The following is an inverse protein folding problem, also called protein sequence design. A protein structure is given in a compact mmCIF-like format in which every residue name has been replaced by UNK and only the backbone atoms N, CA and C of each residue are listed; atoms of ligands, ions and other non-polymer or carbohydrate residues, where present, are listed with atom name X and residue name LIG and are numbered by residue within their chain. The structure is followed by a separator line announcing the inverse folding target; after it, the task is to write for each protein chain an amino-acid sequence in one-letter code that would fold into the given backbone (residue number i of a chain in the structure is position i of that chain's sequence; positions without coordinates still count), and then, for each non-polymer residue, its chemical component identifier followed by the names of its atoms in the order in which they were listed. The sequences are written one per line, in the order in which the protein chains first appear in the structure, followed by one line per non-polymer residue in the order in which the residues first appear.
data_IF_194378248153
#
_entry.id   IF_194378248153
#
_cell.length_a   1.000
_cell.length_b   1.000
_cell.length_c   1.000
_cell.angle_alpha   90.00
_cell.angle_beta   90.00
_cell.angle_gamma   90.00
#
_symmetry.space_group_name_H-M   'P 1'
#
loop_
_entity.id
_entity.type
_entity.pdbx_description
1 polymer ?
#
# COMPACT_ATOMS: atom_id res chain seq x y z
N UNK A 1 -41.89 12.98 6.20
CA UNK A 1 -41.09 11.98 6.86
C UNK A 1 -39.85 11.76 7.20
N UNK A 2 -38.21 11.93 7.44
CA UNK A 2 -37.45 10.88 6.95
C UNK A 2 -37.43 9.84 7.77
N UNK A 3 -36.07 8.64 7.22
CA UNK A 3 -36.53 7.54 7.59
C UNK A 3 -35.60 7.79 9.37
N UNK A 4 -34.81 8.98 9.79
CA UNK A 4 -34.56 9.18 11.00
C UNK A 4 -35.69 9.55 11.83
N UNK A 5 -36.45 10.53 11.17
CA UNK A 5 -37.73 10.77 11.96
C UNK A 5 -38.26 9.64 12.42
N UNK A 6 -38.79 8.45 11.41
CA UNK A 6 -39.53 7.33 11.45
C UNK A 6 -38.29 6.48 13.02
N UNK A 7 -37.60 6.60 12.70
CA UNK A 7 -36.85 5.47 13.92
C UNK A 7 -36.67 6.18 15.22
N UNK A 8 -36.89 7.58 15.30
CA UNK A 8 -36.73 7.90 16.42
C UNK A 8 -38.18 7.98 17.33
N UNK A 9 -39.11 7.82 16.56
CA UNK A 9 -40.75 7.71 17.06
C UNK A 9 -41.06 6.54 16.49
N UNK A 10 -39.80 5.05 16.93
CA UNK A 10 -39.90 3.73 16.68
C UNK A 10 -40.59 3.21 17.90
N UNK A 11 -39.74 3.31 18.92
CA UNK A 11 -40.50 3.70 20.57
C UNK A 11 -41.86 3.52 21.06
N UNK A 12 -42.19 4.55 20.17
CA UNK A 12 -43.95 4.63 20.71
C UNK A 12 -44.92 3.79 19.42
N UNK A 13 -44.54 3.12 18.52
CA UNK A 13 -45.44 2.58 17.43
C UNK A 13 -45.61 1.57 18.40
N UNK A 14 -47.12 1.06 18.28
CA UNK A 14 -47.98 -0.16 18.40
C UNK A 14 -46.81 -1.17 17.87
N UNK A 15 -47.10 -2.24 18.44
CA UNK A 15 -45.96 -3.50 18.50
C UNK A 15 -45.92 -3.94 17.46
N UNK A 16 -47.41 -4.58 16.50
CA UNK A 16 -47.13 -4.98 15.69
C UNK A 16 -47.21 -3.65 14.17
N UNK A 17 -46.96 -3.14 14.51
CA UNK A 17 -46.16 -1.94 13.38
C UNK A 17 -44.91 -1.91 14.06
N UNK A 18 -44.20 -2.27 14.66
CA UNK A 18 -43.04 -2.16 14.90
C UNK A 18 -42.16 -3.54 14.05
N UNK A 19 -43.34 -4.59 14.47
CA UNK A 19 -43.37 -6.25 13.78
C UNK A 19 -43.42 -5.64 12.07
N UNK A 20 -43.93 -4.89 11.39
CA UNK A 20 -43.68 -4.88 10.18
C UNK A 20 -42.60 -4.41 9.80
N UNK A 21 -42.60 -3.20 10.58
CA UNK A 21 -41.31 -2.44 9.92
C UNK A 21 -39.97 -3.30 9.76
N UNK A 22 -39.96 -3.87 11.43
CA UNK A 22 -38.36 -4.67 11.00
C UNK A 22 -38.90 -6.39 10.46
N UNK A 23 -39.69 -6.63 10.08
CA UNK A 23 -39.59 -7.12 8.55
C UNK A 23 -39.79 -6.64 7.27
N UNK A 24 -40.40 -5.41 7.00
CA UNK A 24 -39.87 -4.36 5.67
C UNK A 24 -38.34 -4.25 5.97
N UNK A 25 -37.31 -3.91 7.12
CA UNK A 25 -35.98 -4.12 7.16
C UNK A 25 -35.66 -5.02 6.56
N UNK A 26 -36.12 -6.18 6.94
CA UNK A 26 -35.70 -7.28 6.16
C UNK A 26 -35.66 -7.42 5.19
N UNK A 27 -36.84 -7.32 4.81
CA UNK A 27 -37.21 -7.41 2.49
C UNK A 27 -35.89 -6.24 2.10
N UNK A 28 -36.04 -5.62 2.43
CA UNK A 28 -35.35 -4.44 1.45
C UNK A 28 -33.78 -5.35 1.80
N UNK A 29 -33.48 -5.74 2.69
CA UNK A 29 -31.49 -5.84 2.58
C UNK A 29 -32.10 -7.10 1.34
N UNK A 30 -33.01 -7.95 1.62
CA UNK A 30 -32.40 -9.38 0.77
C UNK A 30 -33.21 -8.79 -0.89
N UNK A 31 -33.84 -8.06 -0.98
CA UNK A 31 -33.96 -7.28 -2.75
C UNK A 31 -33.56 -6.45 -3.77
N UNK A 32 -33.22 -5.29 -2.63
CA UNK A 32 -32.30 -4.15 -2.99
C UNK A 32 -31.28 -3.72 -2.30
N UNK A 33 -30.04 -4.49 -2.60
CA UNK A 33 -28.91 -4.04 -2.05
C UNK A 33 -28.27 -2.67 -2.38
N UNK A 34 -29.10 -2.24 -3.41
CA UNK A 34 -28.47 -0.28 -3.92
C UNK A 34 -29.31 1.18 -3.17
N UNK A 35 -30.29 0.00 -1.50
CA UNK A 35 -30.84 1.01 -1.01
C UNK A 35 -30.05 1.07 0.42
N UNK A 36 -28.93 1.48 0.81
CA UNK A 36 -27.76 1.21 1.81
C UNK A 36 -28.27 2.65 2.50
N UNK A 37 -28.02 3.79 2.04
CA UNK A 37 -28.12 5.04 2.67
C UNK A 37 -29.29 5.24 3.64
N UNK A 38 -30.91 4.44 3.10
CA UNK A 38 -32.13 4.95 3.68
C UNK A 38 -32.08 3.88 4.68
N UNK A 39 -31.12 3.02 5.22
CA UNK A 39 -31.11 1.81 5.86
C UNK A 39 -30.52 2.48 7.47
N UNK A 40 -29.18 2.92 7.12
CA UNK A 40 -28.65 3.25 7.82
C UNK A 40 -29.46 4.75 9.38
N UNK A 41 -30.16 5.49 7.82
CA UNK A 41 -30.99 6.78 8.56
C UNK A 41 -32.27 6.30 9.65
N UNK A 42 -32.67 5.65 9.00
CA UNK A 42 -33.73 4.67 10.03
C UNK A 42 -32.93 3.86 11.58
N UNK A 43 -31.71 3.11 11.42
CA UNK A 43 -31.06 2.33 12.72
C UNK A 43 -30.93 3.86 13.33
N UNK A 44 -30.45 4.56 13.05
CA UNK A 44 -29.75 5.60 13.56
C UNK A 44 -30.70 6.37 14.19
N UNK A 45 -31.84 6.76 13.96
CA UNK A 45 -33.07 7.36 14.63
C UNK A 45 -33.63 6.40 15.40
N UNK A 46 -33.37 5.22 15.34
CA UNK A 46 -34.04 4.12 16.17
C UNK A 46 -33.07 4.18 17.28
N UNK A 47 -31.52 4.37 17.09
CA UNK A 47 -30.75 4.13 18.18
C UNK A 47 -30.35 5.85 19.07
N UNK A 48 -31.06 6.38 18.21
CA UNK A 48 -31.46 7.63 19.53
C UNK A 48 -32.43 7.17 20.60
N UNK A 49 -33.47 6.75 20.18
CA UNK A 49 -34.58 6.49 21.35
C UNK A 49 -34.47 4.94 21.56
N UNK A 50 -33.25 4.27 21.22
CA UNK A 50 -33.51 2.49 21.81
C UNK A 50 -33.73 2.90 23.29
N UNK A 51 -33.15 3.67 24.53
CA UNK A 51 -33.52 3.63 25.43
C UNK A 51 -34.89 3.83 26.29
N UNK A 52 -35.85 4.48 25.48
CA UNK A 52 -37.08 4.21 25.63
C UNK A 52 -37.83 3.17 25.70
N UNK A 53 -37.15 2.07 25.11
CA UNK A 53 -37.79 0.51 24.72
C UNK A 53 -37.26 -0.16 25.61
N UNK A 54 -38.35 -1.30 25.90
CA UNK A 54 -37.88 -2.51 26.79
C UNK A 54 -37.03 -3.11 26.42
N UNK A 55 -35.95 -4.32 27.40
CA UNK A 55 -35.39 -4.99 26.90
C UNK A 55 -35.40 -5.70 25.82
N UNK A 56 -36.62 -6.53 25.72
CA UNK A 56 -36.77 -7.73 24.62
C UNK A 56 -36.85 -6.73 23.38
N UNK A 57 -37.28 -5.49 23.06
CA UNK A 57 -37.65 -4.70 21.60
C UNK A 57 -35.89 -4.78 21.34
N UNK A 58 -34.66 -3.80 22.38
CA UNK A 58 -33.59 -3.71 21.91
C UNK A 58 -32.74 -4.99 21.65
N UNK A 59 -33.18 -6.10 22.13
CA UNK A 59 -32.53 -7.40 21.90
C UNK A 59 -32.87 -7.66 20.27
N UNK A 60 -33.93 -7.88 20.09
CA UNK A 60 -34.78 -7.91 19.14
C UNK A 60 -34.47 -7.00 17.82
N UNK A 61 -34.33 -5.69 18.05
CA UNK A 61 -33.97 -5.25 16.90
C UNK A 61 -32.25 -5.27 16.94
N UNK A 62 -31.61 -5.51 17.65
CA UNK A 62 -30.23 -5.57 17.79
C UNK A 62 -29.70 -6.71 16.84
N UNK A 63 -30.59 -8.02 16.66
CA UNK A 63 -30.73 -9.30 16.09
C UNK A 63 -30.60 -9.00 14.47
N UNK A 64 -30.93 -7.61 14.10
CA UNK A 64 -31.29 -7.33 12.78
C UNK A 64 -29.72 -7.14 12.12
N UNK A 65 -28.48 -6.34 13.43
CA UNK A 65 -27.37 -6.35 13.17
C UNK A 65 -26.93 -7.43 12.22
N UNK A 66 -27.14 -9.08 12.37
CA UNK A 66 -26.18 -9.65 11.93
C UNK A 66 -27.05 -9.79 10.02
N UNK A 67 -28.29 -9.58 9.92
CA UNK A 67 -28.69 -9.09 8.18
C UNK A 67 -28.32 -8.26 8.08
N UNK A 68 -28.30 -6.73 8.61
CA UNK A 68 -27.73 -5.44 8.18
C UNK A 68 -26.72 -4.85 8.55
N UNK A 69 -25.23 -4.84 8.23
CA UNK A 69 -24.28 -3.71 8.60
C UNK A 69 -24.40 -2.65 8.46
N UNK A 70 -25.40 -2.21 7.48
CA UNK A 70 -25.41 -0.76 7.75
C UNK A 70 -26.50 -0.36 8.47
N UNK A 71 -27.57 -0.68 8.75
CA UNK A 71 -28.74 -0.83 9.54
C UNK A 71 -28.21 -0.93 10.93
N UNK A 72 -27.16 -1.75 11.49
CA UNK A 72 -26.43 -1.95 12.86
C UNK A 72 -25.48 -0.93 12.90
N UNK A 73 -24.31 0.12 11.73
CA UNK A 73 -23.98 0.44 11.90
C UNK A 73 -24.45 2.42 12.25
N UNK A 74 -25.56 2.35 11.80
CA UNK A 74 -26.71 3.43 12.12
C UNK A 74 -27.01 3.44 13.26
N UNK A 75 -27.75 2.16 14.28
CA UNK A 75 -28.41 1.87 15.23
C UNK A 75 -27.40 2.48 16.20
N UNK A 76 -26.00 1.35 16.21
CA UNK A 76 -24.84 2.28 16.88
C UNK A 76 -24.61 3.90 16.85
N UNK A 77 -24.59 4.41 16.42
CA UNK A 77 -23.78 5.95 16.36
C UNK A 77 -25.13 6.44 16.70
N UNK A 78 -26.38 6.04 16.82
CA UNK A 78 -27.58 6.88 17.52
C UNK A 78 -27.74 6.51 18.58
N UNK A 79 -26.62 5.22 18.78
CA UNK A 79 -26.94 5.50 20.62
C UNK A 79 -25.57 5.78 21.21
N UNK A 80 -24.66 5.72 19.77
CA UNK A 80 -23.25 6.48 20.32
C UNK A 80 -23.91 7.97 20.88
N UNK A 81 -24.89 8.43 19.79
CA UNK A 81 -24.86 10.26 19.96
C UNK A 81 -25.95 10.40 21.42
N UNK A 82 -26.76 9.29 21.91
CA UNK A 82 -28.11 9.61 22.68
C UNK A 82 -26.84 9.69 23.89
N UNK A 83 -27.56 10.85 25.20
CA UNK A 83 -27.22 10.93 26.74
C UNK A 83 -27.42 9.68 27.03
N UNK A 84 -26.60 8.66 27.57
CA UNK A 84 -26.51 7.51 28.25
C UNK A 84 -27.02 7.78 29.11
N UNK A 85 -27.85 7.41 30.28
CA UNK A 85 -28.01 7.18 31.82
C UNK A 85 -28.00 5.97 32.02
N UNK A 86 -28.82 5.31 31.57
CA UNK A 86 -29.42 3.52 31.99
C UNK A 86 -27.92 2.81 31.35
N UNK A 87 -27.17 2.67 31.96
CA UNK A 87 -25.75 1.73 31.72
C UNK A 87 -27.09 0.67 31.73
N UNK A 88 -27.88 -0.16 32.21
CA UNK A 88 -28.41 -1.49 31.84
C UNK A 88 -28.55 -1.91 30.44
N UNK A 89 -29.53 -1.02 30.28
CA UNK A 89 -30.06 -0.67 28.67
C UNK A 89 -28.63 -0.99 27.54
N UNK A 90 -27.61 -0.67 27.48
CA UNK A 90 -26.26 -0.09 27.01
C UNK A 90 -26.29 -1.24 26.93
N UNK A 91 -25.81 -2.12 28.18
CA UNK A 91 -24.74 -3.08 27.84
C UNK A 91 -26.39 -4.20 27.53
N UNK A 92 -27.27 -4.19 27.37
CA UNK A 92 -28.56 -5.08 26.80
C UNK A 92 -28.16 -4.74 25.31
N UNK A 93 -28.01 -3.51 24.83
CA UNK A 93 -27.99 -3.45 23.44
C UNK A 93 -26.39 -4.37 22.75
N UNK A 94 -25.59 -4.25 23.78
CA UNK A 94 -24.37 -4.53 23.28
C UNK A 94 -23.85 -6.20 23.58
N UNK A 95 -24.47 -6.81 24.37
CA UNK A 95 -24.37 -7.98 24.79
C UNK A 95 -24.92 -8.72 23.34
N UNK A 96 -26.15 -8.33 22.90
CA UNK A 96 -26.88 -8.87 21.51
C UNK A 96 -26.45 -9.49 20.71
N UNK A 97 -25.34 -8.44 19.71
CA UNK A 97 -24.36 -8.91 18.94
C UNK A 97 -23.35 -8.18 18.67
N UNK A 98 -22.45 -8.83 17.87
CA UNK A 98 -21.16 -8.31 18.08
C UNK A 98 -20.74 -7.08 17.48
N UNK A 99 -21.05 -7.02 16.20
CA UNK A 99 -21.16 -6.01 15.35
C UNK A 99 -21.74 -4.70 15.99
N UNK A 100 -23.14 -4.91 16.87
CA UNK A 100 -23.37 -3.83 17.80
C UNK A 100 -21.93 -2.60 18.75
N UNK A 101 -21.04 -4.39 19.02
CA UNK A 101 -20.25 -3.42 20.12
C UNK A 101 -19.12 -3.17 19.07
N UNK A 102 -19.03 -3.46 18.20
CA UNK A 102 -17.78 -2.76 17.07
C UNK A 102 -18.40 -1.83 16.57
N UNK A 103 -19.44 -1.22 16.26
CA UNK A 103 -20.00 0.11 15.71
C UNK A 103 -20.17 1.04 16.68
N UNK A 104 -20.62 0.17 17.54
CA UNK A 104 -20.55 1.51 18.84
C UNK A 104 -19.52 2.03 19.94
N UNK A 105 -18.14 0.77 19.56
CA UNK A 105 -17.31 1.89 20.08
C UNK A 105 -16.08 2.46 18.76
N UNK A 106 -16.69 2.19 17.48
CA UNK A 106 -16.30 3.29 16.38
C UNK A 106 -16.89 4.67 16.42
N UNK A 107 -17.91 4.84 17.15
CA UNK A 107 -18.39 6.13 17.90
C UNK A 107 -18.78 6.76 18.45
N UNK A 108 -18.09 6.11 19.84
CA UNK A 108 -19.06 6.60 21.21
C UNK A 108 -17.71 7.34 21.31
N UNK A 109 -17.97 8.55 22.41
CA UNK A 109 -16.74 9.25 23.01
C UNK A 109 -16.21 8.65 24.41
N UNK A 110 -15.54 7.88 24.03
CA UNK A 110 -14.81 6.97 24.61
C UNK A 110 -14.09 7.87 26.21
N UNK A 111 -13.91 9.11 26.24
CA UNK A 111 -13.81 9.82 27.78
C UNK A 111 -14.99 10.29 28.48
N UNK A 112 -16.05 9.78 28.37
CA UNK A 112 -17.00 10.15 29.04
C UNK A 112 -17.58 8.78 30.24
N UNK A 113 -17.11 8.95 30.89
CA UNK A 113 -16.77 8.23 32.26
C UNK A 113 -18.49 7.43 32.75
N UNK A 114 -19.47 8.09 32.46
CA UNK A 114 -20.56 7.31 32.80
C UNK A 114 -21.21 5.91 31.86
N UNK A 115 -20.25 5.89 30.74
CA UNK A 115 -20.74 4.63 29.74
C UNK A 115 -19.12 3.59 29.88
N UNK A 116 -18.33 3.86 30.99
CA UNK A 116 -16.96 3.09 31.06
C UNK A 116 -17.23 1.72 31.40
N UNK A 117 -18.45 1.54 32.16
CA UNK A 117 -18.80 -0.08 31.95
C UNK A 117 -19.01 -0.81 30.84
N UNK A 118 -19.88 -0.34 30.34
CA UNK A 118 -20.69 -0.38 28.88
C UNK A 118 -19.28 -0.62 27.83
N UNK A 119 -18.19 0.16 28.09
CA UNK A 119 -17.18 0.57 26.82
C UNK A 119 -15.96 -0.55 27.47
N UNK A 120 -15.93 -1.22 28.46
CA UNK A 120 -15.38 -2.49 29.12
C UNK A 120 -16.12 -3.72 28.79
N UNK A 121 -17.07 -3.65 29.03
CA UNK A 121 -18.16 -4.85 28.02
C UNK A 121 -17.90 -5.24 27.41
N UNK A 122 -17.93 -3.77 26.33
CA UNK A 122 -18.22 -4.03 24.61
C UNK A 122 -16.88 -4.51 24.04
N UNK A 123 -15.44 -4.37 24.76
CA UNK A 123 -13.88 -4.86 24.62
C UNK A 123 -13.92 -5.79 25.05
N UNK A 124 -13.99 -6.65 25.80
CA UNK A 124 -14.41 -7.95 26.45
C UNK A 124 -15.00 -8.45 25.35
N UNK A 125 -15.91 -8.04 24.57
CA UNK A 125 -16.98 -8.85 23.94
C UNK A 125 -16.02 -8.85 22.10
N UNK A 126 -15.35 -8.01 22.22
CA UNK A 126 -15.33 -7.94 20.28
C UNK A 126 -13.37 -8.49 20.61
N UNK A 127 -12.68 -9.09 21.97
CA UNK A 127 -11.13 -8.92 21.88
C UNK A 127 -10.84 -10.29 20.40
N UNK A 128 -12.09 -11.05 20.13
CA UNK A 128 -11.96 -12.01 19.23
C UNK A 128 -11.38 -11.64 17.74
N UNK A 129 -12.16 -10.73 17.18
CA UNK A 129 -12.16 -9.52 16.34
C UNK A 129 -11.37 -9.56 15.55
N UNK A 130 -11.07 -9.70 14.02
CA UNK A 130 -10.31 -9.59 13.60
C UNK A 130 -10.20 -8.17 12.59
N UNK A 131 -11.25 -7.68 12.42
CA UNK A 131 -11.41 -6.65 11.62
C UNK A 131 -11.92 -5.05 12.60
N UNK A 132 -11.16 -4.16 13.28
CA UNK A 132 -10.95 -3.82 14.15
C UNK A 132 -10.40 -2.37 14.30
N UNK A 133 -10.49 -1.87 12.94
CA UNK A 133 -9.40 -0.10 12.36
C UNK A 133 -10.43 0.33 12.70
N UNK A 134 -11.93 0.78 12.84
CA UNK A 134 -12.41 1.69 12.78
C UNK A 134 -12.87 1.80 14.57
N UNK A 135 -12.58 1.28 14.87
CA UNK A 135 -12.15 1.26 16.79
C UNK A 135 -10.90 1.61 16.83
N UNK A 136 -9.78 1.07 16.58
CA UNK A 136 -8.60 1.54 16.89
C UNK A 136 -8.35 2.74 16.31
N UNK A 137 -8.95 3.52 15.31
CA UNK A 137 -9.12 4.77 15.07
C UNK A 137 -10.00 5.82 16.00
N UNK A 138 -10.40 5.35 16.20
CA UNK A 138 -11.58 6.01 17.70
C UNK A 138 -10.76 6.51 18.87
N UNK A 139 -10.25 4.56 19.26
CA UNK A 139 -9.72 4.92 20.76
C UNK A 139 -8.02 6.00 20.55
N UNK A 140 -7.67 5.70 18.93
CA UNK A 140 -6.58 6.59 19.10
C UNK A 140 -6.99 8.32 19.35
N UNK A 141 -8.09 8.97 18.83
CA UNK A 141 -8.39 9.93 18.48
C UNK A 141 -8.69 10.27 20.22
N UNK A 142 -9.32 9.47 20.49
CA UNK A 142 -9.91 9.99 22.02
C UNK A 142 -9.09 9.45 23.20
N UNK A 143 -7.75 8.78 22.72
CA UNK A 143 -6.78 8.45 23.80
C UNK A 143 -6.30 9.44 25.01
N UNK A 144 -5.96 10.58 25.39
CA UNK A 144 -5.66 11.10 26.11
C UNK A 144 -7.19 11.14 27.40
N UNK A 145 -8.15 11.38 27.26
CA UNK A 145 -9.72 11.30 27.84
C UNK A 145 -10.35 9.85 28.14
N UNK A 146 -9.69 8.84 27.47
CA UNK A 146 -10.02 7.36 28.79
C UNK A 146 -9.92 7.19 29.90
N UNK A 147 -10.52 7.00 30.49
CA UNK A 147 -10.62 6.20 32.15
C UNK A 147 -9.39 5.20 31.91
N UNK A 148 -8.46 5.02 33.07
CA UNK A 148 -7.08 4.21 33.03
C UNK A 148 -8.04 2.63 32.51
N UNK A 149 -8.75 2.42 33.38
CA UNK A 149 -9.18 0.96 33.57
C UNK A 149 -9.33 0.44 32.05
N UNK A 150 -9.86 1.48 31.17
CA UNK A 150 -10.42 1.71 29.68
C UNK A 150 -9.22 1.10 28.99
N UNK A 151 -7.94 1.72 29.34
CA UNK A 151 -6.99 1.77 28.55
C UNK A 151 -6.11 0.27 28.43
N UNK A 152 -6.24 0.25 30.23
CA UNK A 152 -5.70 -1.03 30.51
C UNK A 152 -6.47 -2.42 29.80
N UNK A 153 -7.70 -2.20 29.80
CA UNK A 153 -8.30 -3.39 29.05
C UNK A 153 -7.87 -3.46 27.44
N UNK A 154 -8.01 -2.00 26.52
CA UNK A 154 -7.27 -1.58 25.22
C UNK A 154 -6.46 -2.53 25.04
N UNK A 155 -5.59 -3.00 25.93
CA UNK A 155 -4.32 -3.95 25.92
C UNK A 155 -4.48 -4.98 25.15
N UNK A 156 -5.87 -5.37 25.32
CA UNK A 156 -5.98 -7.06 24.48
C UNK A 156 -6.07 -7.11 23.26
N UNK A 157 -6.78 -5.66 22.75
CA UNK A 157 -7.02 -5.32 21.27
C UNK A 157 -6.22 -4.82 20.97
N UNK A 158 -4.90 -4.17 21.11
CA UNK A 158 -3.94 -3.92 20.30
C UNK A 158 -3.12 -5.32 19.91
N UNK A 159 -3.51 -6.44 20.28
CA UNK A 159 -2.92 -7.86 19.73
C UNK A 159 -3.36 -7.95 18.39
N UNK A 160 -5.20 -7.16 17.57
CA UNK A 160 -5.44 -7.59 17.06
C UNK A 160 -4.43 -6.07 15.54
N UNK A 161 -3.81 -6.46 14.68
CA UNK A 161 -3.07 -5.77 13.67
C UNK A 161 -4.08 -5.24 13.28
N UNK A 162 -5.33 -4.90 12.68
CA UNK A 162 -5.98 -3.54 12.44
C UNK A 162 -6.35 -2.69 13.51
N UNK A 163 -6.56 -3.03 14.48
CA UNK A 163 -6.70 -1.93 15.00
C UNK A 163 -5.40 -0.92 16.22
N UNK A 164 -4.46 -2.10 16.51
CA UNK A 164 -3.25 -1.55 16.67
C UNK A 164 -2.62 -0.14 15.42
N UNK A 165 -2.85 -0.96 14.12
CA UNK A 165 -2.10 0.04 12.93
C UNK A 165 -3.06 0.87 12.85
N UNK A 166 -4.39 1.50 12.50
CA UNK A 166 -5.03 2.59 13.26
C UNK A 166 -5.26 3.55 14.25
N UNK A 167 -4.74 2.65 15.44
CA UNK A 167 -4.70 3.59 16.88
C UNK A 167 -3.42 4.07 16.63
N UNK A 168 -2.34 3.55 16.77
CA UNK A 168 -1.07 4.78 16.11
C UNK A 168 -0.89 5.67 15.17
N UNK A 169 -1.74 5.42 14.13
CA UNK A 169 -2.19 6.55 13.40
C UNK A 169 -2.53 7.53 13.36
N UNK A 170 -3.42 7.89 14.80
CA UNK A 170 -3.97 8.44 15.32
C UNK A 170 -3.54 9.45 16.93
N UNK A 171 -2.85 8.55 17.46
CA UNK A 171 -2.17 8.78 18.88
C UNK A 171 -0.99 9.92 18.36
N UNK A 172 -0.90 10.73 19.41
CA UNK A 172 0.61 10.90 19.62
C UNK A 172 1.74 10.05 20.17
N UNK A 173 2.38 9.45 19.50
CA UNK A 173 3.55 8.54 19.97
C UNK A 173 4.27 8.68 21.28
N UNK A 174 4.34 10.12 21.39
CA UNK A 174 4.87 10.37 22.94
C UNK A 174 3.97 9.95 24.38
N UNK A 175 3.10 10.13 24.17
CA UNK A 175 1.55 9.96 25.33
C UNK A 175 1.46 8.36 25.56
N UNK A 176 2.21 7.63 24.54
CA UNK A 176 1.74 5.78 24.43
C UNK A 176 3.25 5.66 24.93
N UNK A 177 3.28 4.34 26.27
CA UNK A 177 4.68 4.31 26.44
C UNK A 177 4.79 2.31 25.56
N UNK A 178 3.84 1.70 25.55
CA UNK A 178 3.87 0.41 25.46
C UNK A 178 3.89 -0.09 23.71
N UNK A 179 4.60 0.82 23.33
CA UNK A 179 4.85 -0.04 21.76
C UNK A 179 5.99 -1.11 21.34
N UNK A 180 6.45 -1.07 22.17
CA UNK A 180 7.40 -2.08 22.21
C UNK A 180 6.84 -4.08 22.01
N UNK A 181 5.86 -3.91 22.34
CA UNK A 181 4.59 -4.98 21.94
C UNK A 181 4.19 -5.38 20.54
N UNK A 182 4.72 -3.98 19.35
CA UNK A 182 4.32 -4.05 18.35
C UNK A 182 5.61 -3.82 17.18
N UNK A 183 6.47 -4.31 17.53
CA UNK A 183 7.83 -3.91 16.81
C UNK A 183 8.39 -5.50 15.87
N UNK A 184 7.06 -6.43 16.52
CA UNK A 184 7.28 -7.88 15.90
C UNK A 184 6.56 -7.69 14.16
N UNK A 185 5.71 -6.71 14.35
CA UNK A 185 4.49 -6.43 13.25
C UNK A 185 5.64 -5.62 12.11
N UNK A 186 5.74 -5.97 11.12
CA UNK A 186 6.19 -4.96 9.92
C UNK A 186 5.55 -3.91 9.59
N UNK A 187 4.27 -4.07 9.40
CA UNK A 187 3.69 -2.67 9.09
C UNK A 187 3.48 -1.39 10.24
N UNK A 188 3.38 -1.95 11.73
CA UNK A 188 3.50 -1.13 12.52
C UNK A 188 4.39 -0.69 13.02
N UNK A 189 5.84 -1.25 12.68
CA UNK A 189 7.34 -0.94 13.10
C UNK A 189 7.14 -0.06 11.92
N UNK A 190 6.61 0.52 10.21
CA UNK A 190 6.84 0.66 9.72
C UNK A 190 6.48 2.29 9.89
N UNK A 191 5.23 2.24 10.79
CA UNK A 191 4.36 3.54 11.23
C UNK A 191 4.80 4.06 12.47
N UNK A 192 5.57 3.16 13.22
CA UNK A 192 6.24 3.35 14.67
C UNK A 192 7.29 4.44 13.70
N UNK A 193 8.08 3.92 12.81
CA UNK A 193 9.43 4.51 11.88
C UNK A 193 8.81 5.80 11.08
N UNK A 194 7.99 5.83 10.69
CA UNK A 194 7.39 6.95 9.70
C UNK A 194 6.61 8.18 11.39
N UNK A 195 6.34 7.88 12.32
CA UNK A 195 6.78 8.71 13.11
C UNK A 195 7.44 8.68 14.42
N UNK A 196 8.61 8.80 13.93
CA UNK A 196 10.44 8.53 15.19
C UNK A 196 10.04 9.67 15.49
N UNK A 197 9.74 10.96 15.50
CA UNK A 197 10.16 11.97 15.37
C UNK A 197 8.91 12.59 16.68
N UNK A 198 7.70 11.80 16.65
CA UNK A 198 6.85 11.90 17.83
C UNK A 198 7.61 11.21 19.38
N UNK A 199 8.37 10.57 18.89
CA UNK A 199 8.85 9.75 20.10
C UNK A 199 10.05 10.88 21.02
N UNK A 200 9.65 11.02 22.49
CA UNK A 200 10.76 11.30 23.36
C UNK A 200 12.43 10.28 23.32
N UNK A 201 13.25 10.80 23.77
CA UNK A 201 14.41 10.48 23.84
C UNK A 201 14.62 9.03 24.40
N UNK A 202 13.57 8.79 25.26
CA UNK A 202 13.70 7.45 25.92
C UNK A 202 13.23 6.43 25.24
N UNK A 203 12.03 6.98 24.62
CA UNK A 203 11.50 5.82 23.44
C UNK A 203 12.32 5.64 22.23
N UNK A 204 13.11 6.38 21.91
CA UNK A 204 13.54 6.53 20.57
C UNK A 204 14.80 5.11 20.93
N UNK A 205 15.60 5.20 21.70
CA UNK A 205 16.49 4.47 22.42
C UNK A 205 15.95 2.74 22.38
N UNK A 206 14.53 2.85 23.33
CA UNK A 206 13.59 1.55 23.23
C UNK A 206 13.91 0.97 21.84
N UNK A 207 12.98 1.93 20.81
CA UNK A 207 12.79 1.35 19.32
C UNK A 207 14.29 0.53 18.84
N UNK A 208 15.45 1.48 18.75
CA UNK A 208 16.70 0.79 18.73
C UNK A 208 16.70 -0.76 19.07
N UNK A 209 16.26 -0.88 20.38
CA UNK A 209 16.50 -2.46 20.77
C UNK A 209 15.53 -3.63 19.57
N UNK A 210 14.93 -2.91 18.95
CA UNK A 210 14.30 -3.75 18.22
C UNK A 210 14.19 -3.71 16.84
N UNK A 211 15.33 -3.66 15.58
CA UNK A 211 15.56 -2.61 14.55
C UNK A 211 14.91 -3.53 13.75
N UNK A 212 14.24 -3.59 12.74
CA UNK A 212 13.18 -4.60 11.79
C UNK A 212 13.17 -4.11 10.57
N UNK A 213 12.78 -4.70 9.35
CA UNK A 213 12.67 -3.77 8.06
C UNK A 213 11.54 -2.81 8.41
N UNK A 214 10.66 -3.00 8.54
CA UNK A 214 9.42 -2.05 8.72
C UNK A 214 10.06 -0.83 9.82
N UNK A 215 10.63 -0.71 10.78
CA UNK A 215 11.29 0.41 11.34
C UNK A 215 12.41 1.19 10.26
N UNK A 216 12.63 -0.01 9.43
CA UNK A 216 13.97 0.85 8.70
C UNK A 216 13.01 1.63 7.63
N UNK A 217 12.14 0.99 7.00
CA UNK A 217 11.66 1.95 6.03
C UNK A 217 10.54 3.20 6.50
N UNK A 218 10.41 3.09 7.89
CA UNK A 218 9.48 4.17 8.52
C UNK A 218 10.35 5.18 8.92
N UNK A 219 11.23 4.99 9.14
CA UNK A 219 12.49 6.18 9.43
C UNK A 219 13.22 6.64 8.08
N UNK A 220 13.34 5.87 6.94
CA UNK A 220 13.63 6.29 5.96
C UNK A 220 13.08 7.44 5.08
N UNK A 221 10.92 6.93 5.26
CA UNK A 221 10.14 8.23 4.67
C UNK A 221 10.46 9.22 6.05
N UNK A 222 10.65 9.31 6.85
CA UNK A 222 10.63 10.48 7.42
C UNK A 222 11.81 10.94 8.07
N UNK A 223 13.42 10.70 7.24
CA UNK A 223 14.64 10.97 7.70
C UNK A 223 14.61 12.38 7.70
N UNK A 224 14.65 13.38 6.74
CA UNK A 224 14.87 14.32 6.14
C UNK A 224 14.67 14.95 7.45
N UNK A 225 13.20 15.07 8.20
CA UNK A 225 12.83 15.88 9.47
C UNK A 225 13.24 15.69 11.02
N UNK A 226 14.40 14.71 10.65
CA UNK A 226 14.93 14.14 11.84
C UNK A 226 16.10 15.19 11.89
N UNK A 227 16.00 15.75 13.50
CA UNK A 227 17.28 16.34 13.97
C UNK A 227 18.52 15.28 13.97
N UNK A 228 19.82 16.33 13.29
CA UNK A 228 21.15 15.94 13.01
C UNK A 228 21.64 14.68 13.97
N UNK A 229 20.85 15.08 15.59
CA UNK A 229 21.96 14.01 16.59
C UNK A 229 20.99 12.07 16.15
N UNK A 230 19.44 12.63 15.82
CA UNK A 230 19.38 10.98 15.69
C UNK A 230 19.41 10.57 13.90
N UNK A 231 19.93 11.52 12.93
CA UNK A 231 20.57 11.12 11.86
C UNK A 231 21.34 9.88 12.27
N UNK A 232 22.28 10.49 13.29
CA UNK A 232 23.85 10.16 13.35
C UNK A 232 23.48 8.66 14.15
N UNK A 233 22.51 8.78 15.01
CA UNK A 233 22.29 7.53 16.07
C UNK A 233 21.76 6.40 14.94
N UNK A 234 20.94 6.51 13.90
CA UNK A 234 19.80 5.51 12.64
C UNK A 234 21.03 5.10 12.07
N UNK A 235 21.98 6.13 11.47
CA UNK A 235 23.41 5.76 10.61
C UNK A 235 24.20 4.72 11.11
N UNK A 236 24.54 4.85 12.70
CA UNK A 236 25.18 4.33 13.35
C UNK A 236 24.41 2.66 13.82
N UNK A 237 23.21 2.53 14.06
CA UNK A 237 22.18 1.52 14.19
C UNK A 237 22.22 0.94 12.90
N UNK A 238 21.87 1.40 11.72
CA UNK A 238 21.83 0.66 10.64
C UNK A 238 23.09 -0.26 9.69
N UNK A 239 24.61 0.74 10.10
CA UNK A 239 25.69 0.12 10.10
C UNK A 239 25.70 -1.47 10.67
N UNK A 240 24.88 -1.30 11.70
CA UNK A 240 25.39 -2.96 12.74
C UNK A 240 24.34 -3.84 12.30
N UNK A 241 23.15 -3.25 11.39
CA UNK A 241 21.85 -4.12 11.46
C UNK A 241 21.75 -4.20 9.92
N UNK A 242 21.61 -5.05 9.13
CA UNK A 242 21.15 -5.58 7.99
C UNK A 242 19.55 -5.20 7.07
N UNK A 243 19.38 -5.81 8.04
CA UNK A 243 17.85 -5.73 8.08
C UNK A 243 17.11 -4.42 8.03
N UNK A 244 17.29 -3.51 9.05
CA UNK A 244 16.79 -2.02 9.29
C UNK A 244 17.66 -1.60 8.21
N UNK A 245 18.52 -1.87 7.83
CA UNK A 245 19.17 -0.90 6.55
C UNK A 245 18.73 -1.15 5.39
N UNK A 246 18.18 -2.49 5.13
CA UNK A 246 17.61 -2.95 4.38
C UNK A 246 16.49 -2.06 3.55
N UNK A 247 15.73 -1.96 4.63
CA UNK A 247 14.33 -1.12 4.75
C UNK A 247 14.45 0.30 4.42
N UNK A 248 15.47 0.76 5.77
CA UNK A 248 15.83 2.24 5.23
C UNK A 248 15.97 2.72 4.11
N UNK A 249 17.26 2.02 3.55
CA UNK A 249 17.90 2.57 2.08
C UNK A 249 17.02 2.29 0.90
N UNK A 250 15.53 1.68 1.15
CA UNK A 250 14.66 1.53 0.34
C UNK A 250 13.49 2.48 0.68
N UNK A 251 13.57 3.52 1.36
CA UNK A 251 12.53 3.96 1.59
C UNK A 251 13.30 5.62 1.85
N UNK A 252 14.00 5.62 2.05
CA UNK A 252 14.77 6.99 2.16
C UNK A 252 15.14 7.59 0.93
N UNK A 253 14.55 8.95 0.87
CA UNK A 253 14.90 9.97 -0.50
C UNK A 253 16.32 10.31 -0.31
N UNK A 254 16.89 10.42 -1.26
CA UNK A 254 18.11 10.11 -1.69
C UNK A 254 18.73 11.79 -1.32
N UNK A 255 17.99 13.02 -1.66
CA UNK A 255 18.19 13.71 -1.57
C UNK A 255 18.81 14.61 -0.02
N UNK A 256 18.00 13.68 1.29
CA UNK A 256 18.20 13.67 2.47
C UNK A 256 19.48 13.46 3.29
N UNK A 257 20.22 12.46 2.02
CA UNK A 257 21.35 11.53 2.18
C UNK A 257 22.47 12.40 2.01
N UNK A 258 22.36 13.60 1.53
CA UNK A 258 23.98 14.27 0.96
C UNK A 258 24.81 14.72 1.58
N UNK A 259 24.49 14.82 3.10
CA UNK A 259 25.37 15.13 4.18
C UNK A 259 26.04 14.05 4.46
N UNK A 260 25.56 12.94 4.18
CA UNK A 260 25.72 11.76 5.16
C UNK A 260 26.04 10.35 3.88
N UNK A 261 26.47 11.04 3.08
CA UNK A 261 26.46 10.12 1.74
C UNK A 261 27.82 9.36 1.77
N UNK A 262 28.64 9.85 2.35
CA UNK A 262 29.71 9.00 2.45
C UNK A 262 29.59 7.79 3.58
N UNK A 263 28.68 8.12 4.65
CA UNK A 263 28.65 6.90 5.67
C UNK A 263 27.66 6.42 4.96
N UNK A 264 26.59 6.10 4.27
CA UNK A 264 26.10 5.09 3.11
C UNK A 264 26.92 4.72 2.30
N UNK A 265 27.67 4.91 2.01
CA UNK A 265 28.92 4.22 0.75
C UNK A 265 29.52 3.35 1.67
N UNK A 266 30.12 3.75 3.05
CA UNK A 266 30.71 2.74 3.99
C UNK A 266 29.72 1.67 3.99
N UNK A 267 28.51 1.64 4.28
CA UNK A 267 27.15 0.76 4.73
C UNK A 267 27.45 -0.13 3.34
N UNK A 268 26.86 0.14 2.50
CA UNK A 268 26.63 -0.38 1.42
C UNK A 268 28.04 -1.28 0.42
N UNK A 269 29.03 -0.83 0.65
CA UNK A 269 30.34 -1.17 0.06
C UNK A 269 30.93 -2.09 0.88
N UNK A 270 29.98 -2.94 1.60
CA UNK A 270 30.35 -3.90 2.67
C UNK A 270 29.09 -5.31 2.28
N UNK A 271 28.16 -4.97 2.13
CA UNK A 271 27.10 -5.86 1.59
C UNK A 271 26.16 -5.30 0.23
N UNK A 272 26.32 -6.24 -0.52
CA UNK A 272 26.22 -6.31 -1.94
C UNK A 272 24.61 -5.90 -2.44
N UNK A 273 23.77 -6.91 -1.38
CA UNK A 273 22.30 -6.17 -0.86
C UNK A 273 21.72 -5.42 -0.81
N UNK A 274 22.76 -4.60 -0.15
CA UNK A 274 22.52 -3.32 0.81
C UNK A 274 23.00 -2.04 -0.41
N UNK A 275 23.80 -3.03 -1.28
CA UNK A 275 24.44 -2.06 -2.37
C UNK A 275 23.10 -2.10 -3.76
N UNK A 276 22.30 -2.96 -4.00
CA UNK A 276 21.44 -3.37 -4.53
C UNK A 276 20.50 -2.40 -4.59
N UNK A 277 19.87 -2.69 -3.23
CA UNK A 277 18.99 -1.94 -2.85
C UNK A 277 18.78 -0.24 -2.64
N UNK A 278 20.14 -0.12 -2.41
CA UNK A 278 20.22 1.67 -2.78
C UNK A 278 20.31 2.06 -4.23
N UNK A 279 21.31 1.66 -4.90
CA UNK A 279 20.68 1.21 -6.21
C UNK A 279 19.91 1.47 -6.95
N UNK A 280 18.94 0.71 -6.65
CA UNK A 280 17.10 0.52 -6.81
C UNK A 280 16.82 2.32 -6.65
N UNK A 281 16.73 2.33 -5.36
CA UNK A 281 16.19 3.56 -4.39
C UNK A 281 16.68 4.82 -5.50
N UNK A 282 17.96 5.09 -5.89
CA UNK A 282 18.73 6.13 -6.64
C UNK A 282 18.18 5.95 -7.83
N UNK A 283 17.81 4.90 -8.78
CA UNK A 283 17.17 4.80 -10.06
C UNK A 283 15.75 5.04 -9.88
N UNK A 284 15.05 4.95 -9.03
CA UNK A 284 13.68 4.97 -9.16
C UNK A 284 13.13 6.35 -8.42
N UNK A 285 14.30 7.57 -8.08
CA UNK A 285 14.16 8.69 -7.74
C UNK A 285 15.16 9.37 -8.79
N UNK A 286 15.66 9.03 -9.78
CA UNK A 286 17.02 9.78 -10.78
C UNK A 286 16.35 10.82 -11.15
N UNK A 287 15.15 11.46 -11.94
CA UNK A 287 14.75 12.48 -11.99
C UNK A 287 14.67 13.51 -10.95
N UNK A 288 14.35 13.28 -9.52
CA UNK A 288 14.09 13.59 -8.28
C UNK A 288 15.35 14.38 -7.73
N UNK A 289 16.29 13.78 -8.03
CA UNK A 289 17.90 13.74 -7.04
C UNK A 289 18.19 15.10 -7.79
N UNK A 290 19.58 15.88 -6.89
CA UNK A 290 20.41 16.70 -7.17
C UNK A 290 20.98 15.97 -8.36
N UNK A 291 22.18 17.13 -9.04
CA UNK A 291 22.97 17.25 -10.21
C UNK A 291 24.46 16.13 -9.22
N UNK A 292 23.81 16.69 -8.28
CA UNK A 292 25.42 16.00 -7.68
C UNK A 292 25.44 15.08 -6.69
N UNK A 293 24.11 14.87 -6.36
CA UNK A 293 23.93 12.88 -6.14
C UNK A 293 24.01 12.27 -7.17
N UNK A 294 23.07 12.56 -8.81
CA UNK A 294 23.10 11.83 -10.10
C UNK A 294 24.83 11.82 -9.85
N UNK A 295 25.81 12.36 -10.66
CA UNK A 295 26.96 12.50 -10.71
C UNK A 295 27.49 11.37 -9.82
N UNK A 296 27.31 11.63 -8.05
CA UNK A 296 27.95 10.29 -7.15
C UNK A 296 27.58 9.15 -7.24
N UNK A 297 26.00 8.96 -8.03
CA UNK A 297 25.60 7.62 -8.45
C UNK A 297 26.09 6.91 -9.09
N UNK A 298 26.54 8.07 -10.36
CA UNK A 298 26.83 7.40 -11.57
C UNK A 298 28.66 7.06 -11.29
N UNK A 299 29.34 7.53 -10.78
CA UNK A 299 30.41 7.49 -10.23
C UNK A 299 30.57 6.31 -9.12
N UNK A 300 29.29 6.07 -8.41
CA UNK A 300 29.86 4.64 -7.36
C UNK A 300 29.15 3.57 -8.32
N UNK A 301 27.60 3.75 -9.41
CA UNK A 301 27.50 2.23 -10.46
C UNK A 301 28.54 2.13 -11.15
N UNK A 302 29.75 2.54 -11.07
CA UNK A 302 31.42 2.38 -12.00
C UNK A 302 32.26 1.71 -10.94
N UNK A 303 32.30 1.49 -9.62
CA UNK A 303 32.58 0.75 -8.70
C UNK A 303 32.25 -0.28 -7.92
N UNK A 304 30.62 0.14 -7.73
CA UNK A 304 29.91 -0.99 -7.04
C UNK A 304 29.05 -1.89 -8.02
N UNK A 305 29.61 -3.10 -8.82
CA UNK A 305 28.58 -3.86 -9.51
C UNK A 305 26.94 -3.73 -8.73
N UNK A 306 27.12 -3.81 -7.92
CA UNK A 306 25.81 -4.41 -7.51
C UNK A 306 24.73 -3.49 -7.19
N UNK A 307 25.29 -2.05 -6.96
CA UNK A 307 24.69 -0.74 -7.34
C UNK A 307 24.60 -0.18 -8.72
N UNK A 308 25.47 -0.29 -9.32
CA UNK A 308 24.79 -0.63 -10.99
C UNK A 308 23.66 -1.16 -11.46
N UNK A 309 23.97 -2.51 -10.91
CA UNK A 309 22.59 -2.97 -11.14
C UNK A 309 21.22 -2.97 -10.68
N UNK A 310 21.40 -2.29 -9.35
CA UNK A 310 20.50 -2.04 -8.90
C UNK A 310 19.75 -0.42 -9.38
N UNK A 311 20.87 0.35 -9.81
CA UNK A 311 20.66 1.92 -10.21
C UNK A 311 19.83 1.49 -11.71
N UNK A 312 20.16 0.87 -12.72
CA UNK A 312 19.43 0.27 -13.92
C UNK A 312 18.18 -0.05 -13.63
N UNK A 313 18.10 -1.14 -12.55
CA UNK A 313 16.59 -1.81 -12.72
C UNK A 313 15.67 -1.18 -12.16
N UNK A 314 16.21 0.36 -10.69
CA UNK A 314 15.45 1.29 -10.73
C UNK A 314 14.85 1.95 -11.40
N UNK A 315 15.97 2.72 -12.25
CA UNK A 315 15.88 3.94 -13.67
C UNK A 315 14.66 3.09 -14.58
N UNK A 316 14.82 1.54 -14.79
CA UNK A 316 14.32 1.10 -15.38
C UNK A 316 12.60 1.15 -14.79
N UNK A 317 12.39 1.02 -13.83
CA UNK A 317 11.06 1.07 -12.91
C UNK A 317 10.38 2.46 -13.16
N UNK A 318 11.59 3.69 -12.85
CA UNK A 318 10.74 4.99 -13.65
C UNK A 318 10.18 5.26 -14.95
N UNK A 319 11.13 4.73 -16.05
CA UNK A 319 10.40 4.51 -17.26
C UNK A 319 9.12 4.19 -17.65
N UNK A 320 8.75 2.88 -16.90
CA UNK A 320 8.04 2.09 -16.25
C UNK A 320 6.47 2.33 -16.76
N UNK A 321 6.62 3.47 -16.17
CA UNK A 321 4.57 4.11 -15.76
C UNK A 321 3.52 4.21 -16.98
N UNK A 322 3.46 3.32 -17.38
CA UNK A 322 2.53 3.02 -18.70
C UNK A 322 1.66 3.76 -17.89
N UNK A 323 1.34 3.92 -17.40
CA UNK A 323 -0.52 4.66 -16.28
C UNK A 323 -0.15 5.37 -15.95
N UNK A 324 0.37 6.67 -16.66
CA UNK A 324 0.70 8.27 -16.07
C UNK A 324 -0.68 8.55 -15.33
N UNK A 325 -1.63 7.84 -14.84
CA UNK A 325 -2.44 8.41 -13.98
C UNK A 325 -2.27 8.15 -12.24
N UNK A 326 -1.14 7.12 -12.14
CA UNK A 326 -1.01 6.83 -11.27
C UNK A 326 0.03 7.35 -10.04
N UNK A 327 0.96 7.75 -10.75
CA UNK A 327 1.78 8.91 -10.02
C UNK A 327 2.42 9.65 -10.87
N UNK A 328 2.04 10.73 -10.83
CA UNK A 328 2.64 12.04 -11.69
C UNK A 328 4.42 12.48 -11.26
N UNK A 329 4.16 12.33 -10.45
CA UNK A 329 5.79 12.50 -9.23
C UNK A 329 7.29 12.17 -9.81
N UNK A 330 7.10 11.17 -10.79
CA UNK A 330 8.47 10.18 -11.19
C UNK A 330 8.56 9.62 -12.14
N UNK A 331 8.06 10.76 -13.64
CA UNK A 331 8.41 10.63 -14.61
C UNK A 331 9.47 10.98 -15.08
N UNK A 332 10.42 9.84 -15.47
CA UNK A 332 12.21 10.61 -15.73
C UNK A 332 11.87 11.62 -16.89
N UNK A 333 12.92 12.72 -17.02
CA UNK A 333 13.06 13.70 -18.32
C UNK A 333 13.61 12.91 -19.26
N UNK A 334 13.14 13.44 -20.49
CA UNK A 334 14.06 12.69 -21.58
C UNK A 334 15.30 13.13 -21.51
N UNK A 335 16.25 14.47 -20.76
CA UNK A 335 17.26 14.52 -20.50
C UNK A 335 18.23 12.96 -19.94
N UNK A 336 17.03 12.97 -18.91
CA UNK A 336 17.62 11.86 -17.81
C UNK A 336 17.41 10.32 -18.43
N UNK A 337 16.54 10.16 -19.08
CA UNK A 337 16.80 9.05 -19.94
C UNK A 337 17.57 8.57 -21.23
N UNK A 338 17.82 9.64 -21.80
CA UNK A 338 18.68 9.52 -22.66
C UNK A 338 20.41 9.21 -21.82
N UNK A 339 20.25 9.93 -20.55
CA UNK A 339 21.40 10.02 -19.86
C UNK A 339 21.71 8.38 -19.48
N UNK A 340 20.84 7.84 -18.92
CA UNK A 340 20.95 6.51 -18.43
C UNK A 340 21.08 5.46 -19.56
N UNK A 341 20.91 5.73 -20.57
CA UNK A 341 20.87 4.89 -21.73
C UNK A 341 22.36 4.77 -22.23
N UNK A 342 22.70 6.37 -22.12
CA UNK A 342 24.40 6.67 -22.34
C UNK A 342 25.09 5.36 -21.11
N UNK A 343 24.50 6.07 -20.28
CA UNK A 343 25.36 4.92 -18.88
C UNK A 343 25.74 3.35 -19.18
N UNK A 344 24.26 2.96 -19.42
CA UNK A 344 24.27 1.38 -19.68
C UNK A 344 24.78 0.84 -21.24
N UNK A 345 24.93 1.72 -21.47
CA UNK A 345 26.12 1.70 -23.21
C UNK A 345 27.30 1.42 -22.26
N UNK A 346 28.14 2.67 -21.51
CA UNK A 346 29.06 2.27 -21.04
C UNK A 346 29.51 1.01 -19.69
N UNK A 347 28.77 0.98 -18.87
CA UNK A 347 28.53 0.33 -17.52
C UNK A 347 27.54 -0.90 -17.81
N UNK A 348 27.96 -2.36 -17.83
CA UNK A 348 27.32 -3.57 -18.00
C UNK A 348 26.43 -3.98 -17.11
N UNK A 349 26.95 -3.44 -15.65
CA UNK A 349 25.92 -3.93 -14.99
C UNK A 349 24.29 -3.04 -14.57
N UNK A 350 24.57 -1.42 -14.92
CA UNK A 350 23.25 -0.54 -15.26
C UNK A 350 22.69 -1.13 -16.46
N UNK A 351 23.32 -1.53 -17.57
CA UNK A 351 22.44 -2.29 -18.36
C UNK A 351 21.58 -3.44 -17.99
N UNK A 352 22.29 -4.35 -17.36
CA UNK A 352 21.76 -5.43 -16.90
C UNK A 352 20.82 -5.52 -15.92
N UNK A 353 20.77 -4.58 -14.92
CA UNK A 353 19.46 -4.28 -14.04
C UNK A 353 18.32 -3.64 -14.68
N UNK A 354 18.99 -2.72 -16.05
CA UNK A 354 17.47 -2.23 -16.83
C UNK A 354 17.00 -3.28 -17.40
N UNK A 355 17.76 -4.27 -17.66
CA UNK A 355 17.01 -5.20 -18.53
C UNK A 355 16.61 -6.71 -18.12
N UNK A 356 16.58 -6.68 -16.64
CA UNK A 356 16.15 -7.51 -15.46
C UNK A 356 14.72 -6.60 -15.39
N UNK A 357 14.83 -5.66 -15.61
CA UNK A 357 13.22 -4.97 -15.35
C UNK A 357 12.14 -4.82 -16.51
N UNK A 358 12.55 -5.69 -17.51
CA UNK A 358 12.24 -5.49 -19.07
C UNK A 358 10.69 -4.88 -19.32
N UNK A 359 10.20 -5.73 -18.47
CA UNK A 359 8.32 -4.88 -18.24
C UNK A 359 8.30 -3.80 -18.42
N UNK A 360 9.28 -3.07 -17.11
CA UNK A 360 8.99 -1.41 -17.30
C UNK A 360 9.66 -1.35 -18.52
N UNK A 361 10.71 -1.72 -18.92
CA UNK A 361 11.71 -0.50 -19.69
C UNK A 361 11.03 -1.12 -20.86
N UNK A 362 10.26 -1.69 -21.40
CA UNK A 362 9.54 -1.84 -22.82
C UNK A 362 8.46 -0.89 -22.70
N UNK A 363 8.06 -0.06 -21.95
CA UNK A 363 7.53 1.38 -21.72
C UNK A 363 8.11 2.44 -22.19
N UNK A 364 9.92 2.75 -21.71
CA UNK A 364 10.14 3.75 -22.04
C UNK A 364 10.10 4.75 -23.31
N UNK A 365 9.95 6.07 -23.98
CA UNK A 365 10.13 6.55 -24.57
C UNK A 365 11.12 6.46 -25.67
N UNK A 366 12.23 6.10 -25.68
CA UNK A 366 13.17 5.81 -26.17
C UNK A 366 13.33 4.23 -26.80
N UNK A 367 12.10 3.51 -27.50
CA UNK A 367 12.52 2.63 -27.99
C UNK A 367 13.18 2.02 -29.13
N UNK A 368 14.05 2.95 -29.39
CA UNK A 368 15.41 2.30 -29.97
C UNK A 368 16.29 1.89 -29.17
N UNK A 369 17.05 2.80 -28.24
CA UNK A 369 17.60 2.78 -27.22
C UNK A 369 17.33 1.16 -26.39
N UNK A 370 16.02 0.64 -26.39
CA UNK A 370 15.81 -0.28 -25.69
C UNK A 370 16.27 -1.33 -26.41
N UNK A 371 15.81 -1.42 -27.60
CA UNK A 371 16.15 -2.51 -28.96
C UNK A 371 17.89 -2.90 -28.91
N UNK A 372 18.61 -1.40 -28.69
CA UNK A 372 20.27 -1.58 -28.78
C UNK A 372 20.62 -2.49 -27.74
N UNK A 373 19.92 -1.51 -26.52
CA UNK A 373 20.67 -2.62 -25.26
C UNK A 373 20.65 -4.55 -25.37
N UNK A 374 18.78 -4.53 -25.85
CA UNK A 374 18.41 -6.48 -26.15
C UNK A 374 19.75 -6.52 -26.87
N UNK A 375 20.39 -5.95 -27.99
CA UNK A 375 20.68 -6.49 -29.22
C UNK A 375 22.22 -6.86 -28.80
N UNK A 376 22.58 -5.90 -27.65
CA UNK A 376 24.15 -6.15 -27.20
C UNK A 376 24.21 -7.23 -26.04
N UNK A 377 22.83 -7.23 -24.97
CA UNK A 377 22.71 -8.14 -24.49
C UNK A 377 21.65 -9.04 -24.74
N UNK A 378 21.74 -10.57 -25.80
CA UNK A 378 21.31 -11.19 -26.71
C UNK A 378 20.46 -12.17 -25.60
N UNK A 379 20.99 -12.68 -24.75
CA UNK A 379 20.21 -13.57 -23.31
C UNK A 379 18.96 -12.62 -23.07
N UNK A 380 18.68 -11.43 -23.29
CA UNK A 380 17.27 -11.02 -22.82
C UNK A 380 16.31 -10.72 -24.06
N UNK A 381 17.12 -11.33 -25.13
CA UNK A 381 15.92 -11.17 -26.63
C UNK A 381 14.78 -12.15 -26.42
N UNK A 382 15.13 -12.99 -25.99
CA UNK A 382 13.80 -14.30 -25.63
C UNK A 382 12.56 -13.40 -24.85
N UNK A 383 12.92 -13.11 -23.56
CA UNK A 383 11.71 -12.52 -22.64
C UNK A 383 11.24 -11.02 -23.52
N UNK A 384 12.58 -10.37 -24.19
CA UNK A 384 11.87 -9.19 -24.86
C UNK A 384 10.98 -9.19 -26.20
N UNK A 385 11.08 -10.18 -26.62
CA UNK A 385 10.01 -10.31 -27.84
C UNK A 385 8.85 -11.43 -27.47
N UNK A 386 8.74 -11.86 -26.41
CA UNK A 386 7.15 -12.18 -25.53
C UNK A 386 6.84 -11.04 -24.89
N UNK A 387 7.48 -9.89 -24.30
CA UNK A 387 6.65 -8.70 -23.90
C UNK A 387 6.26 -8.30 -24.79
N UNK A 388 6.65 -7.30 -26.11
CA UNK A 388 6.40 -7.00 -26.85
C UNK A 388 5.15 -6.97 -28.01
N UNK A 389 4.70 -8.34 -28.03
CA UNK A 389 3.81 -9.03 -28.71
C UNK A 389 2.73 -8.05 -29.01
N UNK A 390 1.61 -6.88 -28.25
CA UNK A 390 1.30 -6.24 -28.22
C UNK A 390 1.50 -4.93 -29.04
N UNK A 391 3.06 -4.52 -28.82
CA UNK A 391 3.02 -3.48 -29.22
C UNK A 391 4.52 -3.32 -30.15
N UNK A 392 4.34 -4.41 -31.09
CA UNK A 392 5.42 -4.68 -31.93
C UNK A 392 5.81 -3.58 -32.88
N UNK A 393 4.79 -3.09 -33.19
CA UNK A 393 4.27 -1.57 -33.91
C UNK A 393 4.73 -0.69 -33.65
N UNK A 394 5.35 -0.27 -32.18
CA UNK A 394 5.87 0.92 -31.68
C UNK A 394 7.49 1.11 -31.92
N UNK A 395 8.02 -0.16 -32.42
CA UNK A 395 9.55 -0.91 -32.75
C UNK A 395 9.87 -0.51 -34.18
N UNK A 396 11.09 0.09 -34.40
CA UNK A 396 11.92 -0.24 -35.84
C UNK A 396 11.99 -1.31 -36.01
N UNK A 397 11.17 -2.04 -37.18
CA UNK A 397 11.23 -3.60 -37.86
C UNK A 397 12.58 -3.70 -37.98
N UNK A 398 13.48 -2.89 -38.75
CA UNK A 398 15.10 -3.61 -39.23
C UNK A 398 15.17 -3.84 -38.10
N UNK A 399 15.54 -3.09 -37.04
CA UNK A 399 16.47 -3.51 -35.83
C UNK A 399 15.47 -4.41 -34.96
N UNK A 400 14.10 -4.98 -35.06
CA UNK A 400 13.75 -5.81 -34.51
C UNK A 400 14.02 -7.57 -35.22
N UNK A 401 13.90 -7.35 -36.78
CA UNK A 401 14.39 -8.34 -37.56
C UNK A 401 15.93 -8.74 -37.44
N UNK A 402 16.93 -7.38 -37.06
CA UNK A 402 18.31 -7.98 -36.79
C UNK A 402 18.64 -8.63 -35.25
N UNK A 403 17.17 -8.94 -34.17
CA UNK A 403 17.27 -10.02 -33.50
C UNK A 403 17.48 -11.50 -33.79
N UNK A 404 16.73 -11.89 -34.92
CA UNK A 404 16.00 -13.03 -35.48
C UNK A 404 17.22 -14.12 -35.80
N UNK A 405 17.22 -14.92 -34.94
CA UNK A 405 18.23 -15.68 -34.36
C UNK A 405 17.50 -16.71 -34.05
N UNK A 406 17.84 -18.13 -34.45
CA UNK A 406 17.45 -19.23 -33.73
C UNK A 406 15.91 -19.10 -33.30
N UNK A 407 15.96 -19.80 -31.89
CA UNK A 407 14.05 -19.66 -31.44
C UNK A 407 13.72 -18.34 -31.30
N UNK A 408 14.18 -16.99 -31.38
CA UNK A 408 14.08 -15.72 -31.24
C UNK A 408 13.76 -15.35 -32.56
N UNK A 409 14.17 -16.08 -34.00
CA UNK A 409 13.50 -15.76 -34.95
C UNK A 409 12.45 -16.56 -35.07
N UNK A 410 12.07 -17.61 -34.61
CA UNK A 410 10.83 -18.54 -35.10
C UNK A 410 9.41 -17.65 -34.01
N UNK A 411 9.68 -17.35 -32.77
CA UNK A 411 8.67 -16.53 -32.05
C UNK A 411 8.39 -15.12 -32.71
N UNK A 412 9.45 -14.25 -33.20
CA UNK A 412 8.84 -13.35 -33.11
C UNK A 412 8.59 -13.33 -34.89
N UNK A 413 8.90 -14.25 -35.80
CA UNK A 413 7.90 -15.07 -36.63
C UNK A 413 6.46 -14.73 -36.63
N UNK A 414 6.05 -15.89 -35.83
CA UNK A 414 4.78 -15.94 -34.78
C UNK A 414 4.22 -14.57 -34.58
N UNK A 415 4.58 -13.80 -33.73
CA UNK A 415 4.40 -12.53 -33.44
C UNK A 415 4.24 -11.60 -34.39
N UNK A 416 4.84 -11.43 -35.51
CA UNK A 416 4.94 -10.41 -36.62
C UNK A 416 3.50 -11.11 -37.52
N UNK A 417 3.26 -12.15 -37.33
CA UNK A 417 2.28 -12.83 -38.47
C UNK A 417 1.07 -12.48 -37.60
N UNK A 418 0.85 -12.46 -36.71
CA UNK A 418 -0.49 -12.29 -35.33
C UNK A 418 -0.43 -10.69 -35.70
N UNK A 419 0.41 -10.23 -35.77
CA UNK A 419 -0.19 -8.61 -35.86
C UNK A 419 0.53 -8.11 -37.36
N UNK A 420 0.21 -9.14 -38.27
CA UNK A 420 0.73 -8.95 -39.38
C UNK A 420 -0.47 -7.98 -40.26
N UNK A 421 -1.34 -8.13 -39.86
CA UNK A 421 -2.70 -6.98 -40.42
C UNK A 421 -2.79 -5.58 -39.92
N UNK A 422 -2.12 -5.48 -38.69
CA UNK A 422 -1.91 -4.40 -37.70
C UNK A 422 -1.21 -3.09 -38.16
N UNK A 423 0.34 -3.97 -38.94
CA UNK A 423 1.60 -3.11 -38.68
C UNK A 423 1.42 -2.08 -40.41
N UNK A 424 1.77 -1.30 -40.18
CA UNK A 424 1.82 -0.58 -41.51
C UNK A 424 2.37 -1.47 -42.74
N UNK A 425 2.17 -0.59 -44.00
CA UNK A 425 2.71 -1.42 -45.18
C UNK A 425 4.18 -1.00 -45.36
N UNK A 426 4.78 -0.75 -45.05
CA UNK A 426 6.05 -0.01 -45.42
C UNK A 426 6.75 -2.00 -44.30
N UNK A 427 6.23 -1.70 -43.24
CA UNK A 427 6.98 -2.70 -41.68
C UNK A 427 6.74 -3.80 -42.27
N UNK A 428 5.16 -4.25 -43.25
CA UNK A 428 4.51 -5.52 -43.93
C UNK A 428 5.60 -6.01 -45.31
N UNK A 429 5.91 -5.33 -46.21
CA UNK A 429 7.03 -5.29 -47.03
C UNK A 429 8.70 -5.97 -46.39
N UNK A 430 8.67 -4.98 -45.61
CA UNK A 430 10.41 -5.12 -45.12
C UNK A 430 10.30 -6.77 -44.58
N UNK A 431 9.04 -7.04 -43.64
CA UNK A 431 8.91 -8.68 -43.25
C UNK A 431 9.04 -9.69 -43.98
N UNK A 432 7.79 -9.60 -45.15
CA UNK A 432 7.58 -10.24 -46.34
C UNK A 432 9.21 -10.29 -47.02
N UNK A 433 10.02 -9.36 -47.59
CA UNK A 433 11.34 -9.83 -47.67
C UNK A 433 12.32 -10.41 -46.63
N UNK A 434 12.23 -10.45 -45.59
CA UNK A 434 12.98 -11.35 -44.59
C UNK A 434 12.25 -12.87 -44.70
N UNK A 435 10.85 -13.11 -44.76
CA UNK A 435 10.46 -14.43 -44.89
C UNK A 435 11.59 -14.96 -46.09
N UNK A 436 11.73 -14.51 -47.21
CA UNK A 436 12.50 -15.56 -47.69
C UNK A 436 14.26 -15.45 -47.57
N UNK A 437 14.87 -14.95 -46.14
CA UNK A 437 15.78 -14.66 -45.91
C UNK A 437 16.32 -15.86 -44.39
N UNK A 438 15.21 -16.09 -43.56
CA UNK A 438 15.18 -15.96 -42.66
C UNK A 438 14.24 -18.24 -42.42
N UNK A 439 14.75 -18.95 -42.70
CA UNK A 439 14.11 -19.83 -42.72
C UNK A 439 13.65 -20.18 -41.31
N UNK A 440 13.99 -20.09 -39.81
CA UNK A 440 13.62 -20.18 -38.81
C UNK A 440 12.59 -19.14 -38.34
N UNK A 441 12.56 -18.19 -38.67
CA UNK A 441 11.62 -17.05 -39.12
C UNK A 441 10.18 -17.29 -39.57
N UNK A 442 10.49 -17.63 -41.04
CA UNK A 442 9.30 -18.08 -41.75
C UNK A 442 9.05 -19.17 -41.48
N UNK A 443 9.46 -20.47 -41.15
CA UNK A 443 8.64 -21.21 -39.94
C UNK A 443 7.64 -20.76 -39.11
N UNK A 444 8.37 -19.81 -37.86
CA UNK A 444 7.26 -19.00 -37.12
C UNK A 444 6.19 -18.48 -37.36
N UNK A 445 6.34 -17.60 -38.79
CA UNK A 445 5.46 -16.82 -39.11
C UNK A 445 4.30 -17.66 -39.86
N UNK A 446 4.98 -18.48 -40.54
CA UNK A 446 3.80 -19.85 -41.43
C UNK A 446 2.21 -20.52 -40.04
N UNK A 447 2.99 -20.91 -38.80
CA UNK A 447 2.71 -21.61 -37.30
C UNK A 447 1.60 -20.81 -37.28
N UNK A 448 1.02 -19.08 -37.19
CA UNK A 448 0.83 -18.14 -36.13
C UNK A 448 -0.69 -19.11 -36.15
N UNK A 449 -1.17 -19.42 -35.33
CA UNK A 449 -2.67 -20.29 -34.99
C UNK A 449 -3.75 -18.69 -35.19
N UNK A 450 -4.34 -18.64 -35.66
CA UNK A 450 -5.72 -18.17 -35.64
C UNK A 450 -6.22 -18.45 -34.45
N UNK A 451 -5.25 -17.01 -33.38
CA UNK A 451 -6.40 -17.09 -32.30
C UNK A 451 -7.19 -15.67 -32.30
#
# INVERSE_FOLDING_TARGET
MSLEDIGEKFYALPDDIKEVLLTYIRGIIFTRPDIPFNIFDLGYGIGKSILKMNDDWIRKITKECKASPNFCEGLARGVADSKFEDKRKLIAFLDSEVSASIFYLSSADLSNKVIKDAVLFAIQKIKGEKNLGEVGRNFGLHYKGIPQEIRERMMDLLKVPSFAYEFLKEIKLKDFSEFEVFLSSQEISELIGEKFNELNDFQKRKVFLHPTLGLGRGIGISFDQLEFKWKKEILQTIKNNKEMAMGFLEKVDPNSLEDFFQIIIEIVSRDEQLSFVLGRNFGENFSNISFRLKSSAIDLSMKLPKFGEGLGFGSANSMGNAFGFIKEDKILSEEDEELLFELAGKNCHIAKGMLDNLESLIFAKNKEKVLELVKRYRDYSPKFIELIERRIDEFNIDSLLSLAEGNVAYELGRILCSRFPYINQAKRTKVIEFLGKNREFYNGFVICKNR
#
